data_IF_730849089201
#
_entry.id   IF_730849089201
#
_cell.length_a   1.000
_cell.length_b   1.000
_cell.length_c   1.000
_cell.angle_alpha   90.00
_cell.angle_beta   90.00
_cell.angle_gamma   90.00
#
_symmetry.space_group_name_H-M   'P 1'
#
loop_
_entity.id
_entity.type
_entity.pdbx_description
1 polymer ?
#
# COMPACT_ATOMS: atom_id res chain seq x y z
N UNK A 1 16.76 8.51 -9.15
CA UNK A 1 16.88 7.92 -7.74
C UNK A 1 15.26 7.46 -7.40
N UNK A 2 14.83 6.39 -7.61
CA UNK A 2 13.71 5.81 -7.28
C UNK A 2 13.34 5.50 -6.04
N UNK A 3 12.05 6.77 -5.88
CA UNK A 3 11.52 6.59 -4.66
C UNK A 3 10.10 6.72 -4.78
N UNK A 4 9.57 6.17 -3.17
CA UNK A 4 8.56 5.72 -3.23
C UNK A 4 7.76 6.44 -2.47
N UNK A 5 6.31 7.31 -2.95
CA UNK A 5 5.60 8.32 -2.71
C UNK A 5 4.04 7.94 -2.36
N UNK A 6 3.36 8.62 -1.00
CA UNK A 6 2.12 8.57 -1.31
C UNK A 6 1.42 7.20 -0.66
N UNK A 7 2.17 6.43 -0.09
CA UNK A 7 1.43 4.90 0.49
C UNK A 7 -0.01 5.63 1.20
N UNK A 8 -1.13 4.61 0.61
CA UNK A 8 -2.60 4.49 1.38
C UNK A 8 -2.65 3.08 1.48
N UNK A 9 -3.62 2.78 2.55
CA UNK A 9 -4.46 1.44 3.07
C UNK A 9 -5.57 1.59 2.29
N UNK A 10 -6.23 0.66 1.76
CA UNK A 10 -7.10 0.57 0.88
C UNK A 10 -7.63 -1.00 1.20
N UNK A 11 -9.34 -0.85 1.88
CA UNK A 11 -10.04 -1.95 2.07
C UNK A 11 -10.61 -2.33 1.13
N UNK A 12 -10.75 -3.88 0.51
CA UNK A 12 -11.17 -4.20 -0.94
C UNK A 12 -11.28 -5.39 -0.73
N UNK A 13 -11.82 -5.90 -1.83
CA UNK A 13 -12.42 -7.37 -1.95
C UNK A 13 -11.29 -8.01 -3.50
N UNK A 14 -11.18 -6.70 -4.11
CA UNK A 14 -10.13 -7.39 -5.16
C UNK A 14 -9.28 -6.31 -5.39
N UNK A 15 -7.83 -6.56 -6.07
CA UNK A 15 -6.66 -5.88 -6.07
C UNK A 15 -7.10 -4.84 -7.30
N UNK A 16 -8.09 -5.10 -8.02
CA UNK A 16 -8.61 -4.00 -8.98
C UNK A 16 -9.84 -3.34 -8.62
N UNK A 17 -10.60 -3.36 -7.26
CA UNK A 17 -11.17 -2.71 -6.93
C UNK A 17 -10.19 -1.81 -5.84
N UNK A 18 -9.15 -2.22 -4.87
CA UNK A 18 -8.48 -1.79 -4.40
C UNK A 18 -7.83 -0.32 -5.45
N UNK A 19 -6.77 -0.32 -6.36
CA UNK A 19 -6.83 0.52 -7.52
C UNK A 19 -6.96 1.36 -7.48
N UNK A 20 -8.52 1.27 -8.09
CA UNK A 20 -9.74 1.72 -8.50
C UNK A 20 -9.97 2.53 -7.23
N UNK A 21 -9.97 2.15 -6.02
CA UNK A 21 -10.15 3.24 -4.26
C UNK A 21 -9.48 4.17 -4.76
N UNK A 22 -8.14 3.83 -4.72
CA UNK A 22 -6.83 4.29 -4.30
C UNK A 22 -6.98 5.50 -5.73
N UNK A 23 -7.26 5.09 -7.01
CA UNK A 23 -7.13 6.53 -7.46
C UNK A 23 -8.07 7.20 -8.14
N UNK A 24 -9.22 7.17 -7.65
CA UNK A 24 -10.46 8.03 -7.26
C UNK A 24 -10.20 8.84 -6.29
N UNK A 25 -9.13 8.80 -5.55
CA UNK A 25 -8.68 9.73 -4.76
C UNK A 25 -7.52 10.79 -5.12
N UNK A 26 -7.72 10.83 -6.64
CA UNK A 26 -7.09 11.81 -7.16
C UNK A 26 -5.75 12.61 -6.98
N UNK A 27 -5.30 11.48 -5.82
CA UNK A 27 -3.11 12.03 -5.57
C UNK A 27 -2.64 12.23 -7.16
N UNK A 28 -1.84 13.85 -6.73
CA UNK A 28 -1.05 14.14 -7.47
C UNK A 28 0.52 13.37 -7.24
N UNK A 29 0.58 12.95 -8.26
CA UNK A 29 2.15 12.52 -8.53
C UNK A 29 3.18 13.65 -8.90
N UNK A 30 4.43 13.69 -8.74
CA UNK A 30 5.52 14.94 -9.36
C UNK A 30 5.87 14.08 -10.89
N UNK A 31 6.31 13.36 -10.49
CA UNK A 31 6.79 12.38 -12.07
C UNK A 31 5.66 11.62 -12.70
N UNK A 32 5.67 12.29 -14.03
CA UNK A 32 4.73 11.81 -15.10
C UNK A 32 4.62 10.38 -15.54
N UNK A 33 5.50 9.96 -14.82
CA UNK A 33 5.81 8.26 -15.23
C UNK A 33 5.69 7.30 -14.09
N UNK A 34 5.27 8.09 -13.27
CA UNK A 34 4.80 7.20 -11.70
C UNK A 34 4.25 5.95 -11.86
N UNK A 35 4.93 4.69 -11.38
CA UNK A 35 4.35 3.87 -11.12
C UNK A 35 3.24 3.16 -9.97
N UNK A 36 2.07 2.70 -9.99
CA UNK A 36 1.53 2.75 -8.91
C UNK A 36 1.58 1.54 -8.59
N UNK A 37 2.07 0.89 -7.24
CA UNK A 37 2.19 -0.60 -7.04
C UNK A 37 0.85 -1.02 -5.83
N UNK A 38 0.43 -2.22 -5.73
CA UNK A 38 -0.34 -2.76 -5.15
C UNK A 38 -0.05 -3.69 -4.55
N UNK A 39 0.08 -4.19 -3.07
CA UNK A 39 0.41 -5.22 -2.42
C UNK A 39 -1.07 -5.56 -1.33
N UNK A 40 -1.40 -6.82 -1.88
CA UNK A 40 -2.27 -7.57 -0.72
C UNK A 40 -1.32 -7.75 0.79
N UNK A 41 -1.65 -7.67 1.75
CA UNK A 41 -0.78 -7.60 3.05
C UNK A 41 -0.67 -9.01 3.55
N UNK A 42 -1.43 -9.82 2.91
CA UNK A 42 -1.66 -11.20 3.41
C UNK A 42 -1.45 -12.27 2.54
N UNK A 43 -1.25 -11.64 1.09
CA UNK A 43 -0.23 -12.46 0.56
C UNK A 43 1.32 -12.47 0.17
N UNK A 44 2.00 -11.42 1.27
CA UNK A 44 3.29 -11.16 1.02
C UNK A 44 3.61 -12.32 2.39
N UNK A 45 4.75 -13.00 1.90
CA UNK A 45 5.45 -14.19 2.73
C UNK A 45 5.85 -13.61 3.93
N UNK A 46 6.69 -12.43 3.89
CA UNK A 46 7.54 -11.86 5.46
C UNK A 46 6.22 -10.97 5.92
N UNK A 47 5.23 -11.07 5.76
CA UNK A 47 4.13 -10.20 6.65
C UNK A 47 3.90 -10.81 8.01
N UNK A 48 3.89 -9.95 8.69
CA UNK A 48 3.67 -10.74 10.37
C UNK A 48 2.43 -9.46 11.02
N UNK A 49 1.29 -9.99 10.99
CA UNK A 49 0.83 -9.07 11.03
C UNK A 49 0.56 -8.77 12.84
N UNK A 50 0.89 -9.51 13.48
CA UNK A 50 1.59 -9.04 15.28
C UNK A 50 2.94 -8.42 14.91
N UNK A 51 3.96 -7.69 14.25
CA UNK A 51 4.44 -7.35 14.46
C UNK A 51 4.05 -5.62 14.22
N UNK A 52 5.25 -4.95 15.20
CA UNK A 52 5.20 -3.34 15.25
C UNK A 52 5.05 -2.52 13.73
N UNK A 53 5.87 -3.26 12.64
CA UNK A 53 6.32 -2.60 11.32
C UNK A 53 6.69 -3.70 10.67
N UNK A 54 5.98 -3.70 9.19
CA UNK A 54 6.57 -4.58 8.27
C UNK A 54 7.04 -4.04 6.93
N UNK A 55 7.49 -4.84 6.00
CA UNK A 55 7.82 -4.41 4.54
C UNK A 55 6.90 -4.69 3.94
N UNK A 56 6.53 -3.93 3.20
CA UNK A 56 5.68 -4.31 2.12
C UNK A 56 5.89 -3.59 0.31
N UNK A 57 6.18 -4.55 -0.09
CA UNK A 57 7.22 -4.36 -1.55
C UNK A 57 8.22 -3.63 -0.90
N UNK A 58 8.53 -2.35 -1.46
CA UNK A 58 9.74 -1.21 -1.60
C UNK A 58 9.99 -0.75 0.34
N UNK A 59 8.86 -0.73 0.91
CA UNK A 59 8.34 0.26 1.92
C UNK A 59 8.41 0.06 3.35
N UNK A 60 8.44 0.61 4.18
CA UNK A 60 8.47 -0.40 5.46
C UNK A 60 7.24 1.00 5.94
N UNK A 61 6.17 -0.25 6.13
CA UNK A 61 4.56 -0.17 6.63
C UNK A 61 4.90 0.81 8.63
N UNK A 62 5.11 1.81 8.85
CA UNK A 62 4.69 2.55 10.36
C UNK A 62 3.56 1.74 11.30
N UNK A 63 3.77 1.83 12.70
CA UNK A 63 2.72 1.48 13.25
C UNK A 63 1.40 1.80 13.40
N UNK A 64 1.13 2.67 12.66
CA UNK A 64 0.05 3.99 12.40
C UNK A 64 -0.60 3.21 11.46
N UNK A 65 0.14 2.77 10.30
CA UNK A 65 -0.22 1.82 9.55
C UNK A 65 -0.58 0.78 9.47
N UNK A 66 0.40 -0.01 9.90
CA UNK A 66 -0.21 -1.23 10.74
C UNK A 66 -0.99 -1.73 11.23
N UNK A 67 -1.87 -0.26 12.31
CA UNK A 67 -2.99 -0.40 12.98
C UNK A 67 -4.30 -0.01 12.04
N UNK A 68 -3.93 0.81 11.01
CA UNK A 68 -4.85 0.97 9.76
C UNK A 68 -4.97 -0.76 9.22
N UNK A 69 -3.94 -1.48 9.02
CA UNK A 69 -4.50 -2.60 8.38
C UNK A 69 -4.63 -3.96 9.51
N UNK A 70 -4.48 -4.25 10.43
CA UNK A 70 -5.35 -4.71 11.43
C UNK A 70 -6.64 -4.51 11.95
N UNK A 71 -7.14 -3.44 11.38
CA UNK A 71 -8.83 -3.05 11.32
C UNK A 71 -9.60 -3.73 10.46
N UNK A 72 -9.17 -4.27 9.29
CA UNK A 72 -9.75 -5.41 8.23
C UNK A 72 -8.54 -5.94 7.69
N UNK A 73 -7.16 -6.93 8.02
CA UNK A 73 -6.02 -7.28 7.32
C UNK A 73 -6.88 -8.17 6.16
N UNK A 74 -7.39 -8.96 6.59
CA UNK A 74 -8.18 -10.14 5.02
C UNK A 74 -8.32 -8.83 3.44
N UNK A 75 -8.59 -7.20 3.93
CA UNK A 75 -8.86 -6.86 2.59
C UNK A 75 -8.35 -5.21 2.49
N UNK A 76 -6.96 -5.74 3.50
CA UNK A 76 -6.29 -4.54 3.38
C UNK A 76 -4.93 -4.86 2.06
N UNK A 77 -5.54 -3.18 1.31
CA UNK A 77 -4.23 -3.70 0.26
C UNK A 77 -3.40 -2.29 0.58
N UNK A 78 -1.95 -2.33 0.57
CA UNK A 78 -1.08 -1.13 0.10
C UNK A 78 -0.93 -0.79 -0.86
N UNK A 79 -0.92 0.86 -1.54
CA UNK A 79 -0.40 1.20 -2.31
C UNK A 79 0.25 2.54 -2.53
N UNK A 80 1.31 2.33 -3.48
CA UNK A 80 2.14 3.55 -3.45
C UNK A 80 2.44 4.03 -4.78
N UNK A 81 3.14 5.07 -5.21
CA UNK A 81 3.96 5.31 -6.74
C UNK A 81 5.31 5.08 -6.08
N UNK A 82 5.63 4.50 -6.88
CA UNK A 82 7.39 4.48 -7.37
C UNK A 82 7.65 6.02 -8.23
N UNK A 83 8.51 6.43 -8.05
CA UNK A 83 8.64 7.76 -8.96
C UNK A 83 10.24 8.07 -9.07
N UNK A 84 10.90 8.43 -10.36
CA UNK A 84 12.10 8.13 -10.90
C UNK A 84 13.23 9.16 -10.67
#
# INVERSE_FOLDING_TARGET
MQHTTNTRVVFADSMDEAREKYLAMNIKTHDPNAVLECYRVFELEDFDINEDFNFVGEISVSPEVMQTIRQDPERAYVLYYIEE
#
